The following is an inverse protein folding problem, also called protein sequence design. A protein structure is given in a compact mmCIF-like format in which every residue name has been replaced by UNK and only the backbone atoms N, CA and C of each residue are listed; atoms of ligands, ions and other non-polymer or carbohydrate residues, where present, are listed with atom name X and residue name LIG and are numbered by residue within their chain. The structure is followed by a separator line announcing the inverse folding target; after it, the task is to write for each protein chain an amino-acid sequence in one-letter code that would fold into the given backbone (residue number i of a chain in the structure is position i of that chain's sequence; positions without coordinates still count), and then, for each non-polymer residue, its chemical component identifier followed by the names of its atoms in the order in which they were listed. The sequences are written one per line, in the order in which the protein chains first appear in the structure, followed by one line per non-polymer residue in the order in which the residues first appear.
data_IF_103682373987
#
_entry.id   IF_103682373987
#
_cell.length_a   1.000
_cell.length_b   1.000
_cell.length_c   1.000
_cell.angle_alpha   90.00
_cell.angle_beta   90.00
_cell.angle_gamma   90.00
#
_symmetry.space_group_name_H-M   'P 1'
#
loop_
_entity.id
_entity.type
_entity.pdbx_description
1 polymer ?
#
# COMPACT_ATOMS: atom_id res chain seq x y z
N UNK A 1 -14.65 34.15 -7.45
CA UNK A 1 -12.93 33.77 -6.31
C UNK A 1 -12.82 32.83 -5.69
N UNK A 2 -13.50 32.26 -4.55
CA UNK A 2 -13.38 31.45 -4.42
C UNK A 2 -13.20 29.99 -5.07
N UNK A 3 -13.86 29.91 -6.28
CA UNK A 3 -14.19 28.24 -6.94
C UNK A 3 -12.79 28.47 -7.84
N UNK A 4 -11.88 29.30 -7.55
CA UNK A 4 -10.53 28.72 -8.39
C UNK A 4 -9.76 28.24 -7.32
N UNK A 5 -9.98 28.65 -5.85
CA UNK A 5 -8.90 27.68 -4.89
C UNK A 5 -9.51 26.57 -4.45
N UNK A 6 -11.04 26.40 -4.91
CA UNK A 6 -11.31 25.08 -4.89
C UNK A 6 -11.04 24.03 -5.32
N UNK A 7 -11.05 24.45 -6.77
CA UNK A 7 -10.71 23.66 -7.98
C UNK A 7 -8.88 23.77 -7.88
N UNK A 8 -8.18 24.98 -7.72
CA UNK A 8 -6.99 24.44 -7.38
C UNK A 8 -5.99 23.41 -6.20
N UNK A 9 -7.00 22.69 -4.85
CA UNK A 9 -6.85 22.13 -4.31
C UNK A 9 -7.32 20.87 -4.42
N UNK A 10 -8.36 20.62 -5.44
CA UNK A 10 -8.71 19.27 -6.49
C UNK A 10 -7.68 18.81 -7.05
N UNK A 11 -7.11 19.67 -7.91
CA UNK A 11 -6.05 19.71 -8.95
C UNK A 11 -4.83 18.74 -8.43
N UNK A 12 -4.54 19.71 -6.73
CA UNK A 12 -3.44 19.26 -6.40
C UNK A 12 -3.30 18.08 -5.72
N UNK A 13 -4.35 16.90 -6.23
CA UNK A 13 -4.01 15.71 -5.49
C UNK A 13 -3.66 14.63 -6.37
N UNK A 14 -2.73 14.19 -6.12
CA UNK A 14 -2.15 12.94 -6.95
C UNK A 14 -2.67 11.57 -6.56
N UNK A 15 -2.97 10.34 -7.50
CA UNK A 15 -3.48 9.51 -7.90
C UNK A 15 -2.47 8.52 -7.69
N UNK A 16 -2.34 7.55 -6.60
CA UNK A 16 -1.32 6.60 -6.50
C UNK A 16 -2.13 5.39 -6.13
N UNK A 17 -1.05 4.16 -6.22
CA UNK A 17 -1.67 2.89 -6.15
C UNK A 17 -1.08 2.11 -5.04
N UNK A 18 -1.33 1.14 -4.30
CA UNK A 18 -0.79 0.37 -3.58
C UNK A 18 -0.88 -1.02 -3.08
N UNK A 19 -0.30 -2.24 -3.08
CA UNK A 19 -0.56 -3.37 -2.72
C UNK A 19 -0.63 -3.32 -1.17
N UNK A 20 -1.70 -4.23 -0.27
CA UNK A 20 -1.64 -4.59 0.97
C UNK A 20 -0.96 -6.53 0.52
N UNK A 21 0.04 -6.39 0.96
CA UNK A 21 0.50 -8.24 0.66
C UNK A 21 -0.15 -9.03 2.10
N UNK A 22 -0.52 -9.86 1.57
CA UNK A 22 -0.98 -10.98 3.32
C UNK A 22 -0.89 -12.21 2.78
N UNK A 23 -1.24 -12.97 4.26
CA UNK A 23 -0.85 -14.59 3.72
C UNK A 23 -1.63 -14.96 5.28
N UNK A 24 -2.28 -16.24 5.19
CA UNK A 24 -2.88 -16.47 6.69
C UNK A 24 -1.50 -16.86 7.58
N UNK A 25 -1.83 -16.35 8.92
CA UNK A 25 -0.67 -17.08 9.55
C UNK A 25 -0.88 -18.15 10.49
N UNK A 26 0.34 -18.72 11.45
CA UNK A 26 0.15 -19.88 12.07
C UNK A 26 -0.97 -19.37 12.98
N UNK A 27 -1.75 -18.89 13.17
CA UNK A 27 -3.02 -18.49 14.18
C UNK A 27 -4.16 -18.85 13.33
N UNK A 28 -3.98 -19.05 12.26
CA UNK A 28 -5.25 -19.16 11.30
C UNK A 28 -6.09 -16.97 10.50
N UNK A 29 -4.94 -16.55 11.59
CA UNK A 29 -5.38 -15.36 11.08
C UNK A 29 -5.13 -14.39 9.79
N UNK A 30 -4.90 -13.40 9.15
CA UNK A 30 -4.81 -13.03 7.88
C UNK A 30 -3.30 -12.20 8.85
N UNK A 31 -2.77 -12.18 7.91
CA UNK A 31 -1.10 -10.98 8.41
C UNK A 31 -0.60 -10.31 7.03
N UNK A 32 -0.04 -9.34 7.25
CA UNK A 32 0.26 -8.19 6.52
C UNK A 32 1.38 -8.09 6.21
N UNK A 33 2.39 -8.00 4.97
CA UNK A 33 3.54 -7.42 5.21
C UNK A 33 3.90 -6.07 4.69
N UNK A 34 4.76 -5.76 6.08
CA UNK A 34 5.00 -4.39 5.71
C UNK A 34 6.35 -3.87 5.54
N UNK A 35 6.57 -2.86 5.15
CA UNK A 35 8.30 -2.40 5.03
C UNK A 35 8.57 -1.07 5.47
N UNK A 36 9.89 -0.96 5.93
CA UNK A 36 10.16 0.31 5.76
C UNK A 36 10.35 1.42 4.66
N UNK A 37 9.71 2.44 5.40
CA UNK A 37 10.28 3.20 4.00
C UNK A 37 11.71 3.92 3.92
N UNK A 38 12.46 4.39 3.15
CA UNK A 38 13.40 4.40 2.61
C UNK A 38 14.09 5.54 3.56
N UNK A 39 13.73 7.12 3.52
CA UNK A 39 14.19 8.08 4.19
C UNK A 39 13.74 8.04 5.51
N UNK A 40 12.21 7.65 5.94
CA UNK A 40 12.19 8.14 7.45
C UNK A 40 12.39 6.56 8.45
N UNK A 41 12.44 5.30 7.58
CA UNK A 41 12.73 4.11 8.28
C UNK A 41 11.03 3.80 8.88
N UNK A 42 10.11 4.43 8.81
CA UNK A 42 8.39 4.24 9.38
C UNK A 42 8.35 3.31 8.25
N UNK A 43 7.35 2.04 8.89
CA UNK A 43 6.42 1.29 8.27
C UNK A 43 5.20 1.55 7.55
N UNK A 44 4.95 1.13 6.42
CA UNK A 44 4.47 1.30 5.36
C UNK A 44 4.08 0.51 4.61
N UNK A 45 3.27 0.13 3.42
CA UNK A 45 2.75 -0.57 2.49
C UNK A 45 3.47 -0.53 1.13
N UNK A 46 3.51 -1.18 0.34
CA UNK A 46 4.15 -0.81 -1.01
C UNK A 46 3.00 -0.24 -1.90
N UNK A 47 3.69 1.19 -2.10
CA UNK A 47 2.95 2.11 -2.97
C UNK A 47 3.90 2.47 -4.37
N UNK A 48 3.20 3.33 -5.52
CA UNK A 48 3.75 4.08 -6.36
C UNK A 48 3.01 4.26 -7.26
N UNK A 49 3.04 5.43 -8.12
CA UNK A 49 2.47 5.70 -8.98
C UNK A 49 1.74 5.00 -10.05
N UNK A 50 0.45 5.21 -10.58
CA UNK A 50 -0.27 4.53 -11.90
C UNK A 50 0.99 4.40 -13.14
N UNK A 51 0.72 3.44 -13.87
CA UNK A 51 1.61 3.23 -14.82
C UNK A 51 0.70 2.87 -16.12
N UNK A 52 1.70 3.73 -16.90
CA UNK A 52 1.02 3.67 -18.57
C UNK A 52 0.93 2.24 -18.77
N UNK A 53 -0.32 1.55 -19.90
CA UNK A 53 -0.12 0.42 -20.36
C UNK A 53 -0.23 -0.82 -19.20
N UNK A 54 -1.08 0.22 -17.68
CA UNK A 54 -1.22 -1.07 -16.99
C UNK A 54 -2.61 -1.15 -15.82
N UNK A 55 -3.19 -1.72 -15.42
CA UNK A 55 -4.32 -1.53 -14.57
C UNK A 55 -3.59 -1.16 -13.81
N UNK A 56 -4.72 -0.30 -12.48
CA UNK A 56 -4.10 -0.07 -10.95
C UNK A 56 -3.88 -1.13 -9.88
N UNK A 57 -4.47 -2.22 -10.23
CA UNK A 57 -4.08 -3.59 -9.52
C UNK A 57 -3.02 -4.15 -10.15
N UNK A 58 -2.37 -4.28 -11.50
CA UNK A 58 -1.29 -4.71 -12.28
C UNK A 58 -0.25 -3.91 -11.72
N UNK A 59 -0.38 -2.08 -11.52
CA UNK A 59 0.69 -1.30 -10.85
C UNK A 59 0.99 -1.56 -9.65
N UNK A 60 -0.30 -1.75 -8.41
CA UNK A 60 0.20 -2.07 -7.26
C UNK A 60 1.24 -3.34 -7.18
N UNK A 61 0.77 -4.54 -8.07
CA UNK A 61 1.46 -6.04 -7.83
C UNK A 61 3.20 -5.72 -8.32
N UNK A 62 3.62 -4.76 -9.54
CA UNK A 62 4.74 -4.83 -9.04
C UNK A 62 5.33 -3.52 -8.36
N UNK A 63 4.65 -2.34 -7.71
CA UNK A 63 5.44 -2.12 -6.53
C UNK A 63 5.66 -3.18 -5.63
N UNK A 64 4.61 -3.83 -4.86
CA UNK A 64 5.41 -5.20 -4.38
C UNK A 64 6.42 -5.92 -4.71
N UNK A 65 6.26 -6.37 -5.42
CA UNK A 65 7.55 -6.91 -6.17
C UNK A 65 8.88 -6.21 -5.88
N UNK A 66 8.77 -4.72 -6.86
CA UNK A 66 9.77 -3.78 -6.37
C UNK A 66 10.58 -3.56 -5.11
N UNK A 67 9.16 -3.30 -4.40
CA UNK A 67 9.16 -2.90 -2.93
C UNK A 67 9.46 -4.11 -1.98
N UNK A 68 8.93 -4.97 -1.95
CA UNK A 68 8.58 -5.46 -0.94
C UNK A 68 9.08 -7.24 -1.63
N UNK A 69 9.63 -7.67 -2.61
CA UNK A 69 9.79 -8.97 -2.95
C UNK A 69 9.06 -9.74 -3.03
N UNK A 70 7.81 -9.47 -3.46
CA UNK A 70 6.27 -10.62 -3.41
C UNK A 70 5.59 -10.97 -4.06
N UNK A 71 4.65 -11.19 -4.65
CA UNK A 71 4.31 -11.97 -5.88
C UNK A 71 3.21 -12.61 -5.44
N UNK A 72 1.99 -12.73 -6.33
CA UNK A 72 0.71 -13.58 -5.71
C UNK A 72 -0.73 -13.06 -6.96
N UNK A 73 -1.50 -13.34 -5.94
CA UNK A 73 -2.87 -13.11 -6.81
C UNK A 73 -3.16 -11.63 -6.73
N UNK A 74 -3.35 -10.60 -7.04
CA UNK A 74 -3.89 -9.66 -7.08
C UNK A 74 -5.46 -9.47 -6.93
N UNK A 75 -6.04 -8.34 -6.22
CA UNK A 75 -7.86 -8.43 -6.29
C UNK A 75 -7.96 -7.59 -7.49
N UNK A 76 -9.04 -7.29 -8.23
CA UNK A 76 -9.29 -6.46 -8.87
C UNK A 76 -9.61 -5.08 -8.34
N UNK A 77 -10.03 -5.38 -7.30
CA UNK A 77 -11.34 -3.44 -6.67
C UNK A 77 -10.41 -4.06 -5.39
N UNK A 78 -9.99 -2.03 -5.52
CA UNK A 78 -9.83 -1.64 -4.32
C UNK A 78 -10.50 -2.03 -2.88
N UNK A 79 -9.77 -2.35 -1.76
CA UNK A 79 -10.29 -2.55 -0.53
C UNK A 79 -10.95 -1.25 0.10
N UNK A 80 -9.97 -0.18 -0.28
CA UNK A 80 -10.27 1.50 0.15
C UNK A 80 -9.47 2.21 -0.08
N UNK A 81 -9.52 3.25 0.81
CA UNK A 81 -7.72 4.02 0.07
C UNK A 81 -7.21 5.16 1.20
N UNK A 82 -6.63 5.23 0.80
CA UNK A 82 -6.10 6.38 1.77
C UNK A 82 -5.17 7.35 1.66
N UNK A 83 -4.82 8.35 2.62
CA UNK A 83 -4.29 9.83 2.10
C UNK A 83 -3.30 10.09 2.99
N UNK A 84 -2.34 10.93 2.39
CA UNK A 84 -1.11 11.08 3.00
C UNK A 84 -0.27 12.29 2.35
N UNK A 85 0.78 13.30 2.74
CA UNK A 85 1.29 13.96 2.25
C UNK A 85 2.88 14.17 1.82
N UNK A 86 2.68 14.05 0.70
CA UNK A 86 4.42 13.80 0.38
C UNK A 86 4.80 14.86 0.06
N UNK A 87 6.17 15.30 0.81
CA UNK A 87 6.91 16.07 0.67
C UNK A 87 7.89 16.38 -0.57
N UNK A 88 7.76 17.37 -1.48
CA UNK A 88 8.50 16.89 -3.01
C UNK A 88 9.53 18.01 -2.54
N UNK A 89 10.37 17.85 -3.37
CA UNK A 89 12.15 18.76 -3.21
C UNK A 89 12.33 19.96 -3.62
N UNK A 90 11.36 20.49 -3.72
CA UNK A 90 10.94 21.84 -3.35
C UNK A 90 10.70 22.56 -2.30
N UNK A 91 10.09 22.05 -1.22
CA UNK A 91 9.89 21.94 0.09
C UNK A 91 7.96 22.01 -0.36
N UNK A 92 7.37 22.14 -1.56
CA UNK A 92 5.97 21.90 -1.58
C UNK A 92 5.70 20.42 -1.01
N UNK A 93 3.96 20.48 -0.44
CA UNK A 93 3.46 19.69 -0.26
C UNK A 93 2.33 19.07 -1.09
N UNK A 94 2.42 17.60 -1.64
CA UNK A 94 0.95 17.16 -2.46
C UNK A 94 0.54 16.08 -1.68
N UNK A 95 -1.01 15.86 -2.25
CA UNK A 95 -1.98 15.09 -1.27
C UNK A 95 -1.93 14.07 -2.35
N UNK A 96 -1.71 12.99 -1.80
CA UNK A 96 -1.55 11.88 -2.65
C UNK A 96 -2.60 11.13 -2.04
N UNK A 97 -3.62 10.41 -2.89
CA UNK A 97 -4.68 9.57 -2.37
C UNK A 97 -3.67 8.12 -3.17
N UNK A 98 -4.03 6.90 -2.07
CA UNK A 98 -3.73 6.04 -3.10
C UNK A 98 -4.83 4.75 -2.54
N UNK A 99 -4.95 4.10 -3.67
CA UNK A 99 -6.18 3.09 -3.70
C UNK A 99 -5.29 1.94 -3.35
N UNK A 100 -5.53 1.12 -2.35
CA UNK A 100 -5.10 -0.51 -1.79
C UNK A 100 -5.84 -1.84 -2.29
N UNK A 101 -4.69 -2.37 -2.91
CA UNK A 101 -4.90 -3.93 -3.57
C UNK A 101 -4.64 -4.98 -2.82
N UNK A 102 -5.63 -5.67 -1.93
CA UNK A 102 -4.86 -6.97 -1.46
C UNK A 102 -4.03 -7.72 -2.40
N UNK A 103 -2.82 -8.54 -2.06
CA UNK A 103 -1.85 -9.31 -3.31
C UNK A 103 -1.89 -10.60 -2.42
N UNK A 104 -2.73 -11.75 -2.16
CA UNK A 104 -2.61 -13.27 -1.94
C UNK A 104 -0.56 -13.52 -1.97
N UNK A 105 -0.35 -13.47 -1.24
CA UNK A 105 1.19 -13.73 -1.15
C UNK A 105 1.28 -15.06 -1.74
N UNK A 106 2.28 -15.49 -2.75
CA UNK A 106 2.43 -16.98 -3.39
C UNK A 106 4.18 -17.06 -3.00
N UNK A 107 4.61 -16.17 -3.61
CA UNK A 107 5.80 -16.31 -3.55
C UNK A 107 6.46 -15.02 -2.67
N UNK A 108 7.67 -15.56 -2.03
CA UNK A 108 8.30 -14.50 -1.78
C UNK A 108 9.83 -14.35 -1.64
N UNK A 109 10.64 -13.43 -2.66
CA UNK A 109 11.52 -13.61 -3.08
C UNK A 109 12.63 -12.83 -1.96
N UNK A 110 14.25 -14.42 -1.98
CA UNK A 110 15.05 -13.66 -1.39
C UNK A 110 15.39 -12.69 -2.05
N UNK A 111 15.81 -11.99 -2.79
CA UNK A 111 16.37 -10.88 -3.42
C UNK A 111 15.75 -10.15 -4.52
N UNK A 112 15.95 -9.12 -4.22
CA UNK A 112 14.13 -8.08 -4.85
C UNK A 112 15.04 -6.21 -4.97
N UNK A 113 14.37 -5.90 -5.94
CA UNK A 113 15.17 -4.76 -6.56
C UNK A 113 15.92 -3.54 -5.03
N UNK A 114 14.39 -3.70 -4.59
CA UNK A 114 14.95 -2.78 -3.12
C UNK A 114 14.97 -3.03 -1.75
N UNK A 115 15.72 -4.06 -1.94
CA UNK A 115 16.27 -5.60 -0.52
C UNK A 115 16.83 -4.79 0.19
N UNK A 116 18.23 -3.97 -0.29
CA UNK A 116 19.12 -3.05 0.20
C UNK A 116 18.13 -1.90 1.08
N UNK A 117 17.57 -1.55 0.30
CA UNK A 117 16.84 -0.13 1.08
C UNK A 117 15.83 -0.35 1.59
N UNK A 118 14.96 -1.26 1.82
CA UNK A 118 14.00 -1.71 2.99
C UNK A 118 14.23 -2.85 3.67
N UNK A 119 13.57 -2.37 5.50
CA UNK A 119 13.50 -4.09 6.14
C UNK A 119 11.87 -4.33 5.68
N UNK A 120 11.18 -5.99 5.82
CA UNK A 120 9.93 -6.24 6.11
C UNK A 120 9.89 -6.96 6.86
N UNK A 121 8.95 -6.84 7.28
CA UNK A 121 8.11 -8.02 8.32
C UNK A 121 6.96 -8.33 8.15
N UNK A 122 6.45 -9.40 8.10
CA UNK A 122 4.70 -10.11 8.49
C UNK A 122 4.62 -9.56 9.89
N UNK A 123 3.58 -9.07 9.71
CA UNK A 123 2.86 -8.32 11.10
C UNK A 123 1.04 -8.92 11.33
N UNK A 124 1.00 -9.46 12.32
CA UNK A 124 -0.58 -9.09 12.59
C UNK A 124 -1.37 -7.74 11.95
N UNK A 125 -2.65 -8.20 12.07
CA UNK A 125 -3.39 -6.99 11.34
C UNK A 125 -3.22 -5.62 12.57
N UNK A 126 -3.57 -6.35 13.83
CA UNK A 126 -3.25 -5.27 15.06
C UNK A 126 -1.91 -4.44 15.17
N UNK A 127 -0.84 -5.00 15.08
CA UNK A 127 0.25 -4.99 14.85
C UNK A 127 0.71 -4.07 13.43
N UNK A 128 0.81 -4.11 12.53
CA UNK A 128 0.47 -3.46 11.41
C UNK A 128 -0.54 -1.92 11.35
N UNK A 129 -1.40 -2.02 11.97
CA UNK A 129 -2.52 -1.08 12.02
C UNK A 129 -1.35 -0.03 13.01
N UNK A 130 -1.29 -0.61 13.79
CA UNK A 130 -1.12 -0.04 15.15
C UNK A 130 0.47 1.32 14.44
N UNK A 131 1.46 0.05 13.32
CA UNK A 131 2.60 0.89 13.26
C UNK A 131 2.63 1.83 12.25
N UNK A 132 1.52 2.23 11.26
CA UNK A 132 1.43 3.33 10.76
C UNK A 132 0.94 4.22 10.84
N UNK A 133 1.59 5.42 10.12
CA UNK A 133 1.56 6.93 10.43
C UNK A 133 -0.42 7.60 10.36
N UNK A 134 -0.52 6.76 8.88
CA UNK A 134 -1.98 7.31 8.49
C UNK A 134 -3.21 6.48 9.12
N UNK A 135 -3.75 7.62 10.15
CA UNK A 135 -5.45 6.37 10.64
C UNK A 135 -6.02 6.43 9.76
N UNK A 136 -6.12 6.68 8.31
CA UNK A 136 -7.31 6.11 7.55
C UNK A 136 -6.35 4.38 6.94
N UNK A 137 -5.40 4.48 6.93
CA UNK A 137 -5.05 3.16 6.39
C UNK A 137 -4.99 2.06 7.48
N UNK A 138 -4.31 2.73 9.10
CA UNK A 138 -4.78 1.80 10.01
C UNK A 138 -6.08 1.85 10.17
N UNK A 139 -7.20 2.20 9.60
CA UNK A 139 -8.11 1.44 9.79
C UNK A 139 -8.66 0.58 8.80
N UNK A 140 -8.26 0.87 7.46
CA UNK A 140 -8.45 0.18 6.62
C UNK A 140 -7.43 -1.84 6.80
N UNK A 141 -6.77 -1.54 7.51
CA UNK A 141 -5.94 -2.51 7.63
C UNK A 141 -6.42 -4.13 8.83
N UNK A 142 -6.86 -2.58 9.86
CA UNK A 142 -8.14 -3.48 11.23
C UNK A 142 -9.14 -4.06 10.44
N UNK A 143 -10.43 -3.84 9.22
CA UNK A 143 -11.21 -3.70 8.59
C UNK A 143 -10.80 -4.94 7.85
N UNK A 144 -9.51 -5.18 7.52
CA UNK A 144 -9.08 -6.27 6.47
C UNK A 144 -9.46 -7.47 6.93
N UNK A 145 -9.63 -7.83 8.13
CA UNK A 145 -9.39 -8.60 8.54
C UNK A 145 -11.62 -9.71 8.16
N UNK A 146 -11.98 -8.79 7.92
CA UNK A 146 -13.11 -9.51 7.14
C UNK A 146 -13.93 -8.85 5.63
N UNK A 147 -12.49 -8.45 5.43
CA UNK A 147 -12.81 -7.70 4.25
C UNK A 147 -13.07 -9.37 3.31
N UNK A 148 -14.08 -8.92 2.09
CA UNK A 148 -14.10 -9.89 1.21
C UNK A 148 -13.16 -9.64 0.21
N UNK A 149 -12.86 -10.81 -0.59
CA UNK A 149 -11.62 -10.91 -1.49
C UNK A 149 -11.83 -11.83 -2.62
N UNK A 150 -11.15 -11.25 -4.06
CA UNK A 150 -11.24 -12.12 -4.99
C UNK A 150 -10.62 -13.81 -4.82
N UNK A 151 -9.25 -13.39 -3.69
CA UNK A 151 -9.08 -14.15 -3.95
C UNK A 151 -8.72 -14.99 -2.34
N UNK A 152 -9.91 -15.83 -2.10
CA UNK A 152 -10.25 -15.84 -0.36
C UNK A 152 -9.04 -17.16 0.26
N UNK A 153 -9.13 -17.13 1.19
CA UNK A 153 -8.00 -17.84 2.02
C UNK A 153 -8.16 -19.48 1.74
N UNK A 154 -9.18 -19.92 1.40
CA UNK A 154 -9.41 -21.68 1.05
C UNK A 154 -8.37 -21.85 -0.14
#
# INVERSE_FOLDING_TARGET
MTGKAVKRSARSETRQVAALPWRIGAGGGREVLMITSRETRRWVIPKGGRMVGKTDPQAAAVEAMEEAGVQGEIDQTAIGAFRYAKRLRSGDVRNCVVAVFPLKVLIQLGAWPEAAERERRWMSLEEAAGSVMEPDLAELIRDFATAELDHPDV
#
